data_IF_323736446598
#
_entry.id   IF_323736446598
#
_cell.length_a   1.000
_cell.length_b   1.000
_cell.length_c   1.000
_cell.angle_alpha   90.00
_cell.angle_beta   90.00
_cell.angle_gamma   90.00
#
_symmetry.space_group_name_H-M   'P 1'
#
loop_
_entity.id
_entity.type
_entity.pdbx_description
1 polymer ?
#
# COMPACT_ATOMS: atom_id res chain seq x y z
N UNK A 1 -18.37 -10.52 4.90
CA UNK A 1 -17.90 -9.65 4.03
C UNK A 1 -17.56 -7.86 4.22
N UNK A 2 -18.50 -7.59 5.05
CA UNK A 2 -17.97 -5.96 5.19
C UNK A 2 -16.35 -5.07 5.50
N UNK A 3 -16.37 -6.39 6.59
CA UNK A 3 -14.64 -6.15 7.15
C UNK A 3 -14.00 -6.32 5.96
N UNK A 4 -14.02 -7.10 5.20
CA UNK A 4 -12.89 -7.19 3.90
C UNK A 4 -13.31 -6.30 3.11
N UNK A 5 -14.03 -5.51 2.70
CA UNK A 5 -14.62 -4.62 1.79
C UNK A 5 -13.31 -3.27 2.44
N UNK A 6 -13.83 -3.06 3.54
CA UNK A 6 -13.02 -1.68 4.41
C UNK A 6 -11.64 -1.97 4.39
N UNK A 7 -11.14 -3.05 4.62
CA UNK A 7 -9.73 -3.66 4.47
C UNK A 7 -9.13 -2.98 3.48
N UNK A 8 -9.43 -3.68 1.94
CA UNK A 8 -9.34 -3.37 0.85
C UNK A 8 -9.31 -1.90 0.53
N UNK A 9 -10.28 -0.94 0.75
CA UNK A 9 -10.42 0.40 0.83
C UNK A 9 -9.52 1.26 1.77
N UNK A 10 -9.20 0.65 3.06
CA UNK A 10 -7.94 1.22 4.26
C UNK A 10 -6.46 1.18 3.20
N UNK A 11 -6.58 -0.29 2.90
CA UNK A 11 -5.25 -0.52 2.19
C UNK A 11 -4.62 0.39 0.62
N UNK A 12 -5.36 0.91 -0.02
CA UNK A 12 -5.45 1.35 -1.48
C UNK A 12 -5.10 2.83 -0.71
N UNK A 13 -6.07 3.55 -0.06
CA UNK A 13 -5.31 4.62 0.63
C UNK A 13 -4.30 4.67 1.04
N UNK A 14 -4.24 3.72 2.32
CA UNK A 14 -2.57 3.95 2.74
C UNK A 14 -1.37 4.10 1.66
N UNK A 15 -1.20 2.66 0.40
CA UNK A 15 -0.58 2.60 -0.74
C UNK A 15 -0.48 3.97 -1.50
N UNK A 16 -1.83 5.02 -1.82
CA UNK A 16 -2.01 5.85 -2.37
C UNK A 16 -1.19 6.98 -1.58
N UNK A 17 -1.31 7.03 -0.28
CA UNK A 17 -0.72 8.22 0.63
C UNK A 17 0.37 7.93 0.32
N UNK A 18 1.54 7.05 0.65
CA UNK A 18 2.79 6.64 0.91
C UNK A 18 3.29 7.10 -0.83
N UNK A 19 3.02 6.65 -1.80
CA UNK A 19 2.93 7.28 -3.04
C UNK A 19 3.13 8.48 -3.49
N UNK A 20 1.98 9.16 -2.63
CA UNK A 20 1.74 10.47 -3.19
C UNK A 20 3.10 11.34 -2.20
N UNK A 21 2.72 10.93 -1.48
CA UNK A 21 3.82 11.40 -0.18
C UNK A 21 5.44 11.25 -0.53
N UNK A 22 6.08 10.23 -1.11
CA UNK A 22 6.84 10.15 -1.75
C UNK A 22 6.78 11.10 -2.87
N UNK A 23 6.18 11.19 -4.00
CA UNK A 23 6.52 12.23 -5.36
C UNK A 23 6.36 13.30 -4.79
N UNK A 24 5.22 13.88 -3.34
CA UNK A 24 5.60 15.35 -3.51
C UNK A 24 6.82 15.90 -2.33
N UNK A 25 7.35 14.63 -1.53
CA UNK A 25 8.83 14.75 -1.26
C UNK A 25 9.57 14.82 -2.31
N UNK A 26 10.03 14.02 -3.09
CA UNK A 26 10.93 14.26 -4.42
C UNK A 26 10.87 15.41 -5.19
N UNK A 27 9.17 15.72 -5.39
CA UNK A 27 9.29 16.84 -6.12
C UNK A 27 9.98 18.70 -5.43
N UNK A 28 9.65 18.35 -3.76
CA UNK A 28 9.71 19.71 -2.72
C UNK A 28 11.33 19.57 -2.55
N UNK A 29 11.62 18.51 -1.97
CA UNK A 29 13.14 18.52 -1.32
C UNK A 29 14.12 18.05 -1.99
N UNK A 30 13.65 17.21 -3.55
CA UNK A 30 14.72 16.15 -4.05
C UNK A 30 15.28 15.15 -3.87
N UNK A 31 14.77 14.56 -2.50
CA UNK A 31 15.21 13.54 -1.43
C UNK A 31 14.57 11.85 -2.35
N UNK A 32 15.62 11.97 -3.20
CA UNK A 32 15.30 10.25 -3.44
C UNK A 32 15.38 9.14 -2.71
N UNK A 33 15.94 9.34 -1.61
CA UNK A 33 16.31 8.40 -0.69
C UNK A 33 14.92 8.11 0.23
N UNK A 34 14.10 9.07 0.60
CA UNK A 34 12.88 9.36 0.91
C UNK A 34 11.44 8.75 0.24
N UNK A 35 11.90 8.78 -1.34
CA UNK A 35 10.70 8.65 -2.26
C UNK A 35 11.01 7.07 -2.46
N UNK A 36 12.17 6.45 -2.37
CA UNK A 36 12.83 5.15 -2.36
C UNK A 36 12.02 4.15 -1.38
N UNK A 37 12.87 4.92 -0.10
CA UNK A 37 11.68 4.23 1.02
C UNK A 37 10.32 3.91 0.96
N UNK A 38 9.57 5.31 0.67
CA UNK A 38 8.20 5.42 0.62
C UNK A 38 7.97 4.40 -0.29
N UNK A 39 8.39 4.39 -1.26
CA UNK A 39 7.69 3.51 -2.48
C UNK A 39 8.00 1.95 -2.25
N UNK A 40 9.21 1.56 -1.78
CA UNK A 40 9.50 0.59 -1.07
C UNK A 40 8.29 -0.21 0.07
N UNK A 41 8.11 0.40 0.83
CA UNK A 41 6.81 0.62 1.94
C UNK A 41 5.76 -0.01 1.19
N UNK A 42 5.06 1.11 0.47
CA UNK A 42 3.78 0.70 -0.84
C UNK A 42 3.91 0.02 -1.47
N UNK A 43 5.37 -1.12 -2.27
CA UNK A 43 5.46 -2.02 -2.68
C UNK A 43 4.96 -3.37 -1.86
N UNK A 44 5.54 -3.32 -0.44
CA UNK A 44 5.53 -4.47 0.24
C UNK A 44 3.97 -4.60 1.22
N UNK A 45 3.71 -3.24 1.01
CA UNK A 45 1.81 -3.08 1.53
C UNK A 45 1.23 -4.20 0.06
N UNK A 46 1.24 -3.48 -0.73
CA UNK A 46 0.61 -4.12 -1.75
C UNK A 46 0.77 -5.71 -2.04
N UNK A 47 1.84 -5.96 -1.78
CA UNK A 47 2.34 -7.63 -1.91
C UNK A 47 1.63 -8.18 -0.77
N UNK A 48 1.74 -7.85 0.66
CA UNK A 48 0.85 -8.46 1.51
C UNK A 48 -0.67 -8.97 1.57
N UNK A 49 -1.07 -7.33 1.02
CA UNK A 49 -2.15 -6.87 0.99
C UNK A 49 -2.53 -8.23 -0.26
N UNK A 50 -2.24 -8.75 -1.45
CA UNK A 50 -2.57 -9.78 -1.98
C UNK A 50 -2.35 -10.81 -1.63
N UNK A 51 -1.27 -11.03 -0.50
CA UNK A 51 -1.47 -12.32 -0.43
C UNK A 51 -2.31 -12.86 1.12
N UNK A 52 -3.02 -11.74 1.37
CA UNK A 52 -4.03 -11.85 2.55
C UNK A 52 -5.04 -12.01 1.83
N UNK A 53 -5.62 -10.91 1.01
CA UNK A 53 -6.72 -11.70 0.10
C UNK A 53 -6.73 -12.95 -0.42
N UNK A 54 -5.99 -13.67 -1.04
CA UNK A 54 -5.76 -14.90 -1.49
C UNK A 54 -5.95 -16.05 -0.72
N UNK A 55 -5.20 -15.62 0.61
CA UNK A 55 -5.54 -16.73 1.82
C UNK A 55 -6.58 -16.92 2.34
N UNK A 56 -7.23 -15.51 2.32
CA UNK A 56 -8.79 -15.18 3.01
C UNK A 56 -9.91 -16.25 2.06
N UNK A 57 -9.43 -15.91 0.43
CA UNK A 57 -10.54 -16.57 -0.15
C UNK A 57 -10.06 -17.90 -0.57
N UNK A 58 -8.74 -18.97 -0.10
CA UNK A 58 -8.80 -19.89 0.21
C UNK A 58 -9.22 -20.81 1.91
N UNK A 59 -9.94 -19.83 2.48
CA UNK A 59 -10.48 -20.22 3.80
C UNK A 59 -11.94 -19.93 3.69
N UNK A 60 -12.10 -19.68 3.15
CA UNK A 60 -13.72 -19.12 2.60
C UNK A 60 -14.58 -20.36 1.55
N UNK A 61 -13.60 -21.16 1.31
CA UNK A 61 -14.19 -22.72 0.57
C UNK A 61 -14.07 -23.84 1.63
#
# INVERSE_FOLDING_TARGET
MRARSWTMVLFTLVVGLLVSLGVYRLAASGDVGDFVRNLGIAVFLTVFSVVLLRNWDSQAM
#
